data_IF_292978628695
#
_entry.id   IF_292978628695
#
_cell.length_a   1.000
_cell.length_b   1.000
_cell.length_c   1.000
_cell.angle_alpha   90.00
_cell.angle_beta   90.00
_cell.angle_gamma   90.00
#
_symmetry.space_group_name_H-M   'P 1'
#
loop_
_entity.id
_entity.type
_entity.pdbx_description
1 polymer ?
#
# COMPACT_ATOMS: atom_id res chain seq x y z
N UNK A 1 -11.91 -12.33 -6.88
CA UNK A 1 -11.75 -10.43 -6.82
C UNK A 1 -12.76 -10.11 -7.44
N UNK A 2 -12.91 -9.15 -6.87
CA UNK A 2 -14.27 -8.28 -7.45
C UNK A 2 -13.84 -6.84 -7.67
N UNK A 3 -12.78 -6.44 -7.06
CA UNK A 3 -12.51 -4.53 -7.31
C UNK A 3 -11.25 -4.81 -6.82
N UNK A 4 -10.44 -4.14 -7.90
CA UNK A 4 -8.41 -3.58 -7.25
C UNK A 4 -8.62 -2.25 -7.61
N UNK A 5 -7.57 -1.82 -6.65
CA UNK A 5 -7.06 0.01 -6.97
C UNK A 5 -5.13 -0.82 -6.61
N UNK A 6 -4.87 0.64 -7.05
CA UNK A 6 -3.37 0.03 -7.70
C UNK A 6 -2.57 1.96 -7.41
N UNK A 7 -1.60 2.12 -7.17
CA UNK A 7 -1.03 3.40 -6.89
C UNK A 7 0.66 3.07 -7.45
N UNK A 8 0.84 3.38 -8.12
CA UNK A 8 2.52 3.10 -9.44
C UNK A 8 2.92 4.03 -8.81
N UNK A 9 4.59 4.25 -8.52
CA UNK A 9 5.63 5.19 -8.38
C UNK A 9 5.48 5.72 -7.14
N UNK A 10 5.09 5.35 -6.28
CA UNK A 10 5.04 5.68 -4.87
C UNK A 10 6.30 5.89 -4.14
N UNK A 11 7.16 6.96 -3.84
CA UNK A 11 8.39 7.38 -3.11
C UNK A 11 8.37 6.34 -1.77
N UNK A 12 8.53 5.26 -1.57
CA UNK A 12 8.84 4.67 -0.34
C UNK A 12 9.43 3.38 -0.90
N UNK A 13 9.63 2.31 0.55
CA UNK A 13 10.56 1.39 0.18
C UNK A 13 8.95 0.44 0.27
N UNK A 14 9.89 -0.76 -0.70
CA UNK A 14 8.40 -1.50 -0.32
C UNK A 14 8.33 -1.94 0.82
N UNK A 15 9.56 -2.10 1.35
CA UNK A 15 9.87 -3.06 3.02
C UNK A 15 8.63 -2.31 3.96
N UNK A 16 9.26 -0.78 4.08
CA UNK A 16 7.96 0.14 5.16
C UNK A 16 6.60 -0.52 4.66
N UNK A 17 6.17 -0.40 2.86
CA UNK A 17 5.01 -0.66 3.50
C UNK A 17 4.47 -1.97 3.48
N UNK A 18 5.13 -2.76 3.25
CA UNK A 18 4.76 -4.18 3.58
C UNK A 18 4.64 -4.42 4.99
N UNK A 19 5.03 -3.78 5.50
CA UNK A 19 5.40 -4.07 7.20
C UNK A 19 3.94 -3.56 7.77
N UNK A 20 2.95 -2.12 7.29
CA UNK A 20 1.86 -1.97 7.60
C UNK A 20 0.72 -2.38 7.14
N UNK A 21 1.20 -3.33 5.57
CA UNK A 21 0.19 -4.31 4.89
C UNK A 21 -0.16 -5.45 5.46
N UNK A 22 0.61 -6.21 5.69
CA UNK A 22 0.66 -7.20 6.84
C UNK A 22 -0.66 -7.05 8.32
N UNK A 23 -0.70 -6.01 8.76
CA UNK A 23 -1.64 -5.75 9.74
C UNK A 23 -3.10 -5.68 8.98
N UNK A 24 -3.26 -5.63 8.22
CA UNK A 24 -4.49 -4.95 7.21
C UNK A 24 -5.03 -6.03 6.36
N UNK A 25 -4.34 -7.15 5.81
CA UNK A 25 -3.82 -8.16 5.47
C UNK A 25 -5.28 -9.45 5.83
N UNK A 26 -6.29 -9.45 5.03
CA UNK A 26 -7.28 -10.09 5.63
C UNK A 26 -8.46 -9.93 6.42
N UNK A 27 -8.41 -8.11 6.57
CA UNK A 27 -9.75 -7.93 7.64
C UNK A 27 -10.49 -7.31 6.73
N UNK A 28 -11.52 -6.78 7.05
CA UNK A 28 -12.63 -5.84 6.61
C UNK A 28 -12.22 -4.85 6.50
N UNK A 29 -12.93 -3.77 5.41
CA UNK A 29 -12.57 -2.38 4.93
C UNK A 29 -12.23 -1.69 6.16
N UNK A 30 -13.69 -1.49 6.79
CA UNK A 30 -14.03 -0.98 8.04
C UNK A 30 -12.91 -1.40 8.90
N UNK A 31 -12.57 -2.51 9.54
CA UNK A 31 -11.57 -2.67 10.55
C UNK A 31 -10.55 -2.50 9.61
N UNK A 32 -9.62 -2.45 8.91
CA UNK A 32 -8.68 -2.21 8.17
C UNK A 32 -8.32 -0.38 8.24
N UNK A 33 -9.60 0.32 7.56
CA UNK A 33 -9.21 2.21 8.25
C UNK A 33 -9.06 2.44 9.27
N UNK A 34 -9.81 1.40 10.31
CA UNK A 34 -9.68 1.97 12.03
C UNK A 34 -7.80 1.51 12.19
N UNK A 35 -7.44 0.50 11.61
CA UNK A 35 -6.27 0.08 12.41
C UNK A 35 -4.99 1.26 11.60
N UNK A 36 -5.91 1.80 9.73
CA UNK A 36 -4.71 2.47 9.14
C UNK A 36 -4.88 4.02 10.21
N UNK A 37 -5.97 4.53 10.65
CA UNK A 37 -5.60 5.75 11.44
C UNK A 37 -4.82 5.65 12.48
N UNK A 38 -4.73 4.59 13.30
CA UNK A 38 -3.82 4.29 14.50
C UNK A 38 -2.46 4.72 14.35
N UNK A 39 -2.16 3.76 13.07
CA UNK A 39 -0.69 3.61 12.88
C UNK A 39 0.09 4.59 12.98
N UNK A 40 1.28 4.37 13.37
CA UNK A 40 2.00 5.75 13.46
C UNK A 40 2.87 6.03 12.40
N UNK A 41 2.89 5.41 11.21
CA UNK A 41 3.91 5.25 10.32
C UNK A 41 3.34 5.52 9.09
N UNK A 42 4.44 6.48 7.89
CA UNK A 42 3.70 7.51 7.01
C UNK A 42 3.63 6.68 5.49
N UNK A 43 3.58 5.22 5.80
CA UNK A 43 3.48 4.02 4.90
C UNK A 43 1.62 4.26 5.17
N UNK A 44 1.26 4.28 6.33
CA UNK A 44 -0.24 4.36 6.31
C UNK A 44 -1.32 5.38 5.45
N UNK A 45 -0.22 6.52 4.97
CA UNK A 45 -1.09 7.15 4.39
C UNK A 45 -1.51 7.06 2.41
N UNK A 46 -0.19 6.39 2.13
CA UNK A 46 -0.54 5.72 1.01
C UNK A 46 -1.49 4.66 0.53
N UNK A 47 -1.52 3.62 1.92
CA UNK A 47 -2.19 2.82 1.72
C UNK A 47 -3.58 2.97 1.70
N UNK A 48 -3.81 4.06 3.26
CA UNK A 48 -5.56 4.39 3.54
C UNK A 48 -5.79 5.85 1.80
N UNK A 49 -4.76 5.96 1.02
CA UNK A 49 -5.56 6.63 -0.08
C UNK A 49 -5.88 5.29 -1.05
N UNK A 50 -5.32 4.40 -1.07
CA UNK A 50 -5.28 3.14 -2.39
C UNK A 50 -6.81 2.26 -1.84
N UNK A 51 -6.78 2.23 -0.39
CA UNK A 51 -8.21 2.15 0.51
C UNK A 51 -9.18 2.62 -0.04
N UNK A 52 -9.72 3.77 0.19
CA UNK A 52 -10.24 4.82 0.13
C UNK A 52 -10.87 4.65 -1.86
N UNK A 53 -9.68 4.66 -2.75
CA UNK A 53 -10.46 4.37 -4.18
C UNK A 53 -10.80 2.71 -4.57
N UNK A 54 -9.93 1.93 -3.62
CA UNK A 54 -10.75 0.76 -4.15
C UNK A 54 -12.05 0.42 -3.40
N UNK A 55 -12.69 1.27 -2.55
CA UNK A 55 -14.12 1.30 -1.90
C UNK A 55 -14.32 1.87 -2.64
N UNK A 56 -14.15 3.32 -3.14
CA UNK A 56 -14.87 4.35 -3.72
C UNK A 56 -15.13 3.28 -5.35
N UNK A 57 -14.19 2.55 -5.25
CA UNK A 57 -14.28 2.01 -7.09
C UNK A 57 -16.06 0.78 -6.51
N UNK A 58 -15.83 0.08 -5.63
CA UNK A 58 -16.84 -0.80 -5.26
C UNK A 58 -18.62 -0.08 -4.79
N UNK A 59 -17.97 1.05 -4.40
CA UNK A 59 -19.54 1.74 -4.38
C UNK A 59 -19.83 2.01 -5.96
N UNK A 60 -19.31 2.39 -6.58
CA UNK A 60 -19.63 2.03 -8.80
C UNK A 60 -19.90 1.26 -8.80
N UNK A 61 -19.06 -0.21 -8.25
CA UNK A 61 -20.00 -1.26 -8.89
C UNK A 61 -21.42 -1.76 -8.06
N UNK A 62 -21.85 -1.05 -7.16
CA UNK A 62 -23.14 -0.99 -6.30
C UNK A 62 -22.62 -1.66 -5.14
N UNK A 63 -21.48 -2.29 -4.57
CA UNK A 63 -21.34 -3.09 -3.56
C UNK A 63 -20.97 -1.91 -2.46
N UNK A 64 -21.71 -2.31 -0.93
CA UNK A 64 -21.20 -2.03 0.16
C UNK A 64 -19.78 -1.71 1.35
N UNK A 65 -19.59 -1.26 1.60
CA UNK A 65 -17.98 -1.27 2.10
C UNK A 65 -18.02 -2.40 3.43
N UNK A 66 -18.92 -2.53 3.64
CA UNK A 66 -19.54 -3.47 4.94
C UNK A 66 -19.16 -5.21 4.22
N UNK A 67 -19.26 -5.28 3.35
CA UNK A 67 -19.98 -6.54 2.85
C UNK A 67 -18.34 -7.06 2.73
N UNK A 68 -17.04 -5.91 2.45
CA UNK A 68 -15.81 -6.41 1.93
C UNK A 68 -14.72 -6.66 2.52
N UNK A 69 -13.99 -7.45 2.49
CA UNK A 69 -12.69 -7.48 2.62
C UNK A 69 -11.48 -7.46 2.08
N UNK A 70 -10.19 -7.03 2.35
CA UNK A 70 -9.10 -7.36 2.12
C UNK A 70 -8.56 -8.79 1.63
N UNK A 71 -8.69 -9.11 0.32
CA UNK A 71 -8.33 -10.57 -0.41
C UNK A 71 -7.30 -10.25 -0.30
N UNK A 72 -6.63 -9.41 -1.41
CA UNK A 72 -4.76 -9.53 -1.41
C UNK A 72 -4.71 -7.91 -1.04
N UNK A 73 -3.35 -8.12 -1.16
CA UNK A 73 -2.46 -6.64 -0.50
C UNK A 73 -1.07 -6.84 -0.58
N UNK A 74 -0.42 -6.04 -1.85
CA UNK A 74 0.65 -6.50 -2.52
C UNK A 74 1.39 -4.87 -2.72
N UNK A 75 2.99 -4.95 -2.30
CA UNK A 75 4.05 -3.80 -2.61
C UNK A 75 4.99 -4.41 -3.47
N UNK A 76 4.97 -4.27 -4.34
CA UNK A 76 6.09 -4.59 -5.68
C UNK A 76 6.82 -3.50 -5.46
N UNK A 77 8.55 -3.44 -6.28
CA UNK A 77 9.04 -2.87 -6.09
C UNK A 77 8.74 -2.16 -7.46
N UNK A 78 9.06 -1.20 -7.65
CA UNK A 78 9.45 0.01 -8.99
C UNK A 78 10.71 0.44 -8.92
N UNK A 79 11.23 1.36 -10.20
CA UNK A 79 12.50 1.73 -10.65
C UNK A 79 12.78 2.30 -9.52
N UNK A 80 14.17 2.21 -9.43
CA UNK A 80 14.72 2.86 -7.90
C UNK A 80 15.89 3.61 -8.68
N UNK A 81 15.56 4.91 -8.02
CA UNK A 81 16.85 6.33 -8.61
C UNK A 81 18.05 5.67 -8.00
N UNK A 82 19.28 5.59 -8.71
CA UNK A 82 20.51 6.10 -8.76
C UNK A 82 20.83 7.42 -8.09
N UNK A 83 21.61 7.20 -7.36
CA UNK A 83 22.30 8.85 -6.56
C UNK A 83 23.36 7.91 -5.97
N UNK A 84 24.50 9.11 -5.82
CA UNK A 84 25.40 9.34 -4.86
C UNK A 84 25.82 9.70 -3.71
N UNK A 85 26.28 9.72 -2.71
CA UNK A 85 26.82 10.20 -1.37
C UNK A 85 27.98 10.30 -1.32
N UNK A 86 29.05 11.11 -0.85
CA UNK A 86 30.19 11.66 -0.94
C UNK A 86 30.55 10.55 0.57
N UNK A 87 31.84 9.96 0.27
CA UNK A 87 32.20 9.21 1.82
C UNK A 87 34.19 9.59 1.76
N UNK A 88 34.05 9.04 2.78
CA UNK A 88 35.73 9.35 2.82
C UNK A 88 36.90 8.66 2.03
N UNK A 89 37.79 9.28 1.77
CA UNK A 89 38.80 8.92 1.08
C UNK A 89 38.72 9.44 -0.63
N UNK A 90 37.75 10.43 -0.61
CA UNK A 90 37.34 10.25 -2.20
C UNK A 90 36.52 9.10 -2.95
N UNK A 91 35.63 8.69 -2.14
CA UNK A 91 35.13 7.49 -2.04
C UNK A 91 33.63 7.38 -2.52
N UNK A 92 32.56 7.20 -3.36
CA UNK A 92 31.27 7.71 -3.61
C UNK A 92 30.80 6.42 -3.24
N UNK A 93 30.01 6.53 -2.48
CA UNK A 93 28.89 5.02 -1.88
C UNK A 93 27.40 5.64 -2.57
N UNK A 94 26.66 4.50 -3.11
CA UNK A 94 25.43 4.48 -3.55
C UNK A 94 24.34 4.78 -3.06
N UNK A 95 23.45 5.39 -3.23
CA UNK A 95 22.09 5.63 -2.51
C UNK A 95 21.02 5.08 -3.66
N UNK A 96 19.96 4.28 -3.13
CA UNK A 96 18.80 3.56 -3.65
C UNK A 96 17.66 4.63 -3.17
N UNK A 97 17.17 5.50 -3.76
CA UNK A 97 15.87 5.53 -3.44
C UNK A 97 15.14 4.99 -4.30
N UNK A 98 14.09 3.93 -3.40
CA UNK A 98 13.44 3.12 -4.04
C UNK A 98 11.71 3.47 -4.04
N UNK A 99 11.24 3.72 -4.99
CA UNK A 99 9.74 3.26 -5.64
C UNK A 99 8.94 1.97 -5.49
N UNK A 100 7.95 2.37 -5.61
CA UNK A 100 6.92 0.92 -5.05
C UNK A 100 5.90 1.03 -5.67
N UNK A 101 5.23 -0.03 -5.93
CA UNK A 101 3.53 -0.31 -6.38
C UNK A 101 2.64 -0.90 -5.33
N UNK A 102 1.86 -0.45 -5.03
CA UNK A 102 0.86 -1.08 -3.75
C UNK A 102 -0.46 -0.96 -5.10
N UNK A 103 -0.72 -2.51 -4.76
CA UNK A 103 -2.00 -3.14 -5.71
C UNK A 103 -2.75 -3.71 -4.05
N UNK A 104 -4.10 -3.25 -3.94
CA UNK A 104 -5.03 -3.81 -2.93
C UNK A 104 -6.00 -4.49 -4.02
N UNK A 105 -6.30 -5.53 -3.45
CA UNK A 105 -7.90 -6.51 -3.99
C UNK A 105 -8.89 -6.37 -3.58
N UNK A 106 -10.14 -5.95 -3.13
CA UNK A 106 -11.47 -6.22 -2.73
C UNK A 106 -11.89 -7.61 -2.94
N UNK A 107 -12.87 -8.48 -2.22
CA UNK A 107 -13.78 -9.60 -2.01
C UNK A 107 -14.84 -9.43 -1.28
N UNK A 108 -15.72 -10.34 -1.34
CA UNK A 108 -16.61 -10.48 -1.04
C UNK A 108 -16.79 -10.90 0.38
N UNK A 109 -17.42 -10.51 1.41
CA UNK A 109 -17.07 -11.59 2.75
C UNK A 109 -17.87 -12.50 2.72
N UNK A 110 -17.52 -13.83 2.57
CA UNK A 110 -18.20 -15.09 3.08
C UNK A 110 -18.57 -15.21 4.33
N UNK A 111 -19.74 -15.12 4.59
CA UNK A 111 -20.94 -15.34 5.82
C UNK A 111 -20.31 -16.35 6.60
#
# INVERSE_FOLDING_TARGET
>A
MLVKASAKFIRISPSRLREVMNCVRGKSVIEAEGILLNIGKRAKGYIQKVLKSAAANAKVKGFSPEQLYISKINADAGPMWKRFKAAAFGRASKILKRTSHINIELDLKAK
#
